data_IF_305482869773
#
_entry.id   IF_305482869773
#
_cell.length_a   1.000
_cell.length_b   1.000
_cell.length_c   1.000
_cell.angle_alpha   90.00
_cell.angle_beta   90.00
_cell.angle_gamma   90.00
#
_symmetry.space_group_name_H-M   'P 1'
#
loop_
_entity.id
_entity.type
_entity.pdbx_description
1 polymer ?
#
# COMPACT_ATOMS: atom_id res chain seq x y z
N UNK A 1 15.60 10.10 -16.04
CA UNK A 1 14.69 9.44 -17.01
C UNK A 1 13.77 10.78 -17.41
N UNK A 2 14.26 11.34 -18.88
CA UNK A 2 13.53 12.34 -19.52
C UNK A 2 12.09 12.99 -19.53
N UNK A 3 11.22 13.31 -18.81
CA UNK A 3 10.44 14.03 -19.11
C UNK A 3 10.44 14.90 -20.31
N UNK A 4 10.36 14.16 -21.50
CA UNK A 4 9.73 15.07 -22.82
C UNK A 4 8.60 15.42 -22.76
N UNK A 5 8.01 16.89 -23.35
CA UNK A 5 6.52 17.24 -23.05
C UNK A 5 6.34 16.63 -24.34
N UNK A 6 5.24 15.84 -24.32
CA UNK A 6 4.15 15.28 -25.66
C UNK A 6 2.91 16.38 -25.68
N UNK A 7 3.30 16.84 -27.20
CA UNK A 7 2.41 17.40 -27.67
C UNK A 7 0.95 17.95 -27.65
N UNK A 8 1.24 19.12 -27.42
CA UNK A 8 -0.36 19.80 -27.36
C UNK A 8 -0.86 19.60 -28.68
N UNK A 9 -1.59 18.68 -28.97
CA UNK A 9 -2.43 18.71 -30.60
C UNK A 9 -3.88 18.44 -30.18
N UNK A 10 -4.37 19.02 -30.61
CA UNK A 10 -6.08 19.46 -30.61
C UNK A 10 -6.33 18.18 -31.03
N UNK A 11 -6.17 17.42 -32.25
CA UNK A 11 -6.87 16.42 -32.32
C UNK A 11 -6.65 15.03 -31.48
N UNK A 12 -5.81 15.06 -30.80
CA UNK A 12 -5.34 13.79 -30.15
C UNK A 12 -5.94 14.08 -28.59
N UNK A 13 -6.32 15.68 -27.85
CA UNK A 13 -7.62 16.09 -27.27
C UNK A 13 -9.01 15.78 -27.37
N UNK A 14 -9.21 15.63 -28.87
CA UNK A 14 -10.57 15.37 -29.19
C UNK A 14 -10.59 13.67 -29.24
N UNK A 15 -9.88 13.14 -29.80
CA UNK A 15 -10.06 11.48 -29.40
C UNK A 15 -9.88 11.25 -28.18
N UNK A 16 -8.83 11.76 -27.16
CA UNK A 16 -8.86 11.46 -25.80
C UNK A 16 -10.46 12.14 -25.20
N UNK A 17 -10.89 13.29 -25.75
CA UNK A 17 -12.19 13.75 -25.05
C UNK A 17 -13.56 13.03 -25.34
N UNK A 18 -13.37 11.88 -26.86
CA UNK A 18 -14.50 11.04 -27.34
C UNK A 18 -14.16 9.71 -26.47
N UNK A 19 -13.04 9.56 -26.48
CA UNK A 19 -12.99 7.72 -25.31
C UNK A 19 -13.73 8.41 -24.34
N UNK A 20 -13.24 9.57 -23.82
CA UNK A 20 -13.36 9.74 -22.07
C UNK A 20 -15.40 10.33 -21.89
N UNK A 21 -15.69 11.30 -23.53
CA UNK A 21 -17.40 10.81 -23.58
C UNK A 21 -18.32 9.74 -24.03
N UNK A 22 -17.65 8.81 -24.52
CA UNK A 22 -18.08 7.19 -24.32
C UNK A 22 -17.22 6.29 -23.51
N UNK A 23 -16.94 6.88 -22.44
CA UNK A 23 -16.76 6.05 -21.27
C UNK A 23 -18.19 6.61 -20.03
N UNK A 24 -19.12 6.14 -19.97
CA UNK A 24 -20.37 5.83 -19.79
C UNK A 24 -20.22 7.18 -17.97
N UNK A 25 -21.41 8.24 -18.31
CA UNK A 25 -20.85 9.67 -17.68
C UNK A 25 -21.60 9.18 -15.87
N UNK A 26 -21.86 8.04 -15.44
CA UNK A 26 -22.48 7.27 -14.49
C UNK A 26 -20.98 6.63 -13.73
N UNK A 27 -19.69 6.50 -14.29
CA UNK A 27 -18.58 5.39 -13.96
C UNK A 27 -17.94 6.14 -13.13
N UNK A 28 -17.15 5.40 -11.71
CA UNK A 28 -16.48 6.75 -10.64
C UNK A 28 -14.95 6.14 -11.24
N UNK A 29 -14.91 5.56 -12.12
CA UNK A 29 -13.51 5.18 -12.68
C UNK A 29 -12.68 5.92 -13.77
N UNK A 30 -11.56 6.22 -13.45
CA UNK A 30 -11.21 7.30 -14.56
C UNK A 30 -10.20 6.27 -15.83
N UNK A 31 -10.82 5.18 -15.53
CA UNK A 31 -9.86 4.38 -16.06
C UNK A 31 -11.06 3.55 -16.35
N UNK A 32 -10.78 2.28 -17.49
CA UNK A 32 -11.26 0.86 -17.79
C UNK A 32 -10.91 -0.31 -16.51
N UNK A 33 -11.60 -0.40 -15.87
CA UNK A 33 -11.19 -1.42 -14.55
C UNK A 33 -10.66 -2.74 -14.86
N UNK A 34 -9.72 -3.04 -14.74
CA UNK A 34 -9.62 -4.69 -15.74
C UNK A 34 -10.25 -5.58 -14.05
N UNK A 35 -11.28 -6.34 -14.52
CA UNK A 35 -11.50 -7.38 -13.72
C UNK A 35 -10.85 -8.55 -13.62
N UNK A 36 -10.08 -8.61 -14.89
CA UNK A 36 -8.84 -9.66 -15.23
C UNK A 36 -7.73 -9.71 -14.38
N UNK A 37 -7.34 -8.12 -13.96
CA UNK A 37 -6.34 -7.77 -13.01
C UNK A 37 -7.02 -8.50 -11.35
N UNK A 38 -7.90 -7.64 -10.89
CA UNK A 38 -9.03 -7.85 -9.87
C UNK A 38 -9.08 -9.70 -9.40
N UNK A 39 -9.38 -10.41 -10.51
CA UNK A 39 -9.53 -11.83 -10.41
C UNK A 39 -7.97 -12.29 -10.02
N UNK A 40 -7.05 -12.03 -10.74
CA UNK A 40 -5.58 -12.14 -10.33
C UNK A 40 -5.03 -12.05 -8.99
N UNK A 41 -5.91 -10.87 -8.76
CA UNK A 41 -4.55 -10.16 -7.14
C UNK A 41 -5.56 -11.08 -6.31
N UNK A 42 -7.44 -10.88 -6.36
CA UNK A 42 -8.13 -11.79 -5.53
C UNK A 42 -7.59 -13.49 -5.48
N UNK A 43 -6.85 -14.13 -6.05
CA UNK A 43 -6.44 -15.38 -6.48
C UNK A 43 -4.96 -15.66 -6.12
N UNK A 44 -4.06 -14.57 -5.68
CA UNK A 44 -2.70 -14.59 -5.19
C UNK A 44 -3.16 -14.18 -3.97
N UNK A 45 -3.80 -13.48 -3.47
CA UNK A 45 -3.84 -13.15 -1.99
C UNK A 45 -4.81 -14.30 -1.50
N UNK A 46 -6.08 -15.17 -1.88
CA UNK A 46 -6.26 -16.33 -1.58
C UNK A 46 -5.21 -16.96 -1.35
N UNK A 47 -4.50 -17.53 -2.00
CA UNK A 47 -3.25 -18.27 -1.91
C UNK A 47 -2.36 -17.97 -0.81
N UNK A 48 -2.09 -16.76 -0.40
CA UNK A 48 -1.15 -16.30 0.58
C UNK A 48 -1.74 -15.92 1.89
N UNK A 49 -3.41 -16.34 1.73
CA UNK A 49 -4.52 -16.55 3.58
C UNK A 49 -3.73 -18.12 3.31
N UNK A 50 -4.12 -18.58 2.56
CA UNK A 50 -4.21 -20.71 2.79
C UNK A 50 -2.53 -20.76 3.40
N UNK A 51 -1.35 -20.42 2.51
CA UNK A 51 -0.05 -20.70 3.59
C UNK A 51 0.47 -19.53 4.28
N UNK A 52 -0.67 -18.62 4.89
CA UNK A 52 -0.42 -17.85 6.28
C UNK A 52 -1.38 -19.02 7.07
N UNK A 53 -2.66 -19.45 6.66
CA UNK A 53 -3.25 -20.64 7.78
C UNK A 53 -2.42 -21.26 8.03
N UNK A 54 -2.04 -22.40 7.13
CA UNK A 54 -1.01 -23.11 7.72
C UNK A 54 0.15 -23.10 8.25
N UNK A 55 0.91 -21.65 7.90
CA UNK A 55 1.73 -21.48 9.00
C UNK A 55 1.14 -21.22 10.09
N UNK A 56 0.15 -20.82 10.63
CA UNK A 56 -0.23 -20.34 11.75
C UNK A 56 -0.73 -21.09 12.08
N UNK A 57 -1.58 -22.54 12.14
CA UNK A 57 -2.19 -23.48 12.42
C UNK A 57 -1.49 -24.57 12.49
N UNK A 58 -0.78 -25.12 11.34
CA UNK A 58 -0.75 -26.46 11.31
C UNK A 58 1.01 -26.92 11.72
N UNK A 59 1.98 -25.49 11.53
CA UNK A 59 3.41 -25.49 11.99
C UNK A 59 3.62 -25.82 13.31
N UNK A 60 2.69 -25.01 14.31
CA UNK A 60 2.86 -24.96 15.32
C UNK A 60 2.43 -26.32 15.90
N UNK A 61 1.91 -27.12 15.59
CA UNK A 61 1.22 -28.36 16.19
C UNK A 61 2.19 -29.25 16.07
N UNK A 62 3.13 -29.37 15.40
CA UNK A 62 4.00 -30.40 14.76
C UNK A 62 5.25 -30.49 15.51
N UNK A 63 5.58 -29.05 15.77
CA UNK A 63 6.70 -28.97 16.49
C UNK A 63 6.50 -27.48 17.61
N UNK A 64 6.39 -27.87 18.84
CA UNK A 64 6.21 -26.52 19.91
C UNK A 64 7.11 -25.63 19.39
N UNK A 65 7.01 -24.55 18.50
CA UNK A 65 8.25 -23.43 18.57
C UNK A 65 8.86 -22.88 19.96
N UNK A 66 9.93 -22.59 20.50
CA UNK A 66 10.11 -21.63 21.48
C UNK A 66 9.99 -20.22 21.52
N UNK A 67 9.15 -20.03 20.07
CA UNK A 67 9.23 -18.52 19.70
C UNK A 67 7.38 -18.32 19.19
N UNK A 68 6.87 -17.47 20.19
CA UNK A 68 5.22 -17.50 19.91
C UNK A 68 5.50 -16.53 18.64
N UNK A 69 4.94 -16.65 17.65
CA UNK A 69 3.98 -16.72 16.15
C UNK A 69 3.52 -15.56 15.84
N UNK A 70 3.67 -14.45 17.01
CA UNK A 70 3.25 -13.00 16.97
C UNK A 70 3.04 -12.64 15.82
N UNK A 71 4.18 -12.50 14.70
CA UNK A 71 4.71 -11.84 13.30
C UNK A 71 3.50 -12.18 12.40
N UNK A 72 3.28 -13.41 12.41
CA UNK A 72 2.42 -14.18 11.45
C UNK A 72 1.05 -13.68 11.27
N UNK A 73 0.45 -13.61 12.03
CA UNK A 73 -1.39 -13.22 12.87
C UNK A 73 -1.48 -11.94 12.26
N UNK A 74 -0.54 -11.01 11.95
CA UNK A 74 -0.14 -9.57 11.27
C UNK A 74 -0.46 -9.74 10.03
N UNK A 75 0.58 -10.75 9.19
CA UNK A 75 0.17 -10.70 8.04
C UNK A 75 -1.05 -11.68 7.47
N UNK A 76 -1.53 -13.05 8.22
CA UNK A 76 -2.45 -13.51 8.25
C UNK A 76 -4.11 -12.52 8.00
N UNK A 77 -3.56 -11.21 8.77
CA UNK A 77 -5.24 -10.36 8.67
C UNK A 77 -4.47 -9.72 7.53
N UNK A 78 -3.95 -9.30 7.35
CA UNK A 78 -3.03 -8.38 6.10
C UNK A 78 -3.68 -9.08 5.05
N UNK A 79 -3.70 -10.48 4.37
CA UNK A 79 -4.06 -11.29 3.41
C UNK A 79 -5.28 -11.38 3.24
N UNK A 80 -5.84 -11.50 4.47
CA UNK A 80 -7.16 -11.46 4.64
C UNK A 80 -8.09 -10.29 4.17
N UNK A 81 -7.73 -9.17 4.86
CA UNK A 81 -7.95 -7.54 4.31
C UNK A 81 -7.93 -8.02 2.77
N UNK A 82 -6.65 -7.99 2.67
CA UNK A 82 -6.60 -7.66 0.51
C UNK A 82 -7.19 -9.03 -0.16
N UNK A 83 -7.59 -9.95 0.39
CA UNK A 83 -8.56 -10.92 -0.56
C UNK A 83 -10.08 -10.28 -0.46
N UNK A 84 -10.81 -9.85 0.90
CA UNK A 84 -12.23 -9.16 0.28
C UNK A 84 -11.85 -7.81 0.16
N UNK A 85 -10.62 -6.93 0.23
CA UNK A 85 -11.01 -5.76 -0.42
C UNK A 85 -10.49 -6.07 -2.09
N UNK A 86 -10.32 -6.84 -2.49
CA UNK A 86 -10.15 -7.32 -4.23
C UNK A 86 -11.51 -7.78 -4.15
N UNK A 87 -12.40 -8.59 -3.56
CA UNK A 87 -13.43 -9.01 -3.68
C UNK A 87 -14.59 -8.21 -3.83
N UNK A 88 -14.51 -7.18 -3.06
CA UNK A 88 -15.19 -6.35 -3.27
C UNK A 88 -14.56 -5.67 -4.48
N UNK A 89 -13.57 -4.95 -4.82
CA UNK A 89 -13.18 -4.50 -6.15
C UNK A 89 -13.83 -5.11 -7.59
N UNK A 90 -14.08 -6.66 -7.42
CA UNK A 90 -14.20 -7.24 -8.49
C UNK A 90 -15.86 -7.08 -9.17
N UNK A 91 -16.85 -6.90 -7.36
CA UNK A 91 -17.96 -6.06 -7.05
C UNK A 91 -18.48 -4.54 -7.31
N UNK A 92 -17.15 -3.64 -7.29
CA UNK A 92 -17.27 -2.50 -7.87
C UNK A 92 -16.82 -1.74 -9.17
N UNK A 93 -16.66 -3.11 -9.65
CA UNK A 93 -16.15 -3.21 -11.03
C UNK A 93 -16.65 -3.46 -11.93
N UNK A 94 -18.48 -4.43 -11.63
CA UNK A 94 -19.49 -4.42 -12.37
C UNK A 94 -20.43 -3.48 -11.87
N UNK A 95 -20.10 -2.41 -11.00
CA UNK A 95 -21.24 -1.44 -10.67
C UNK A 95 -20.44 -0.28 -10.38
N UNK A 96 -20.19 0.23 -11.55
CA UNK A 96 -18.78 1.61 -11.27
C UNK A 96 -19.72 2.79 -10.79
N UNK A 97 -21.16 2.46 -10.60
CA UNK A 97 -21.36 4.28 -9.99
C UNK A 97 -21.91 3.93 -8.76
N UNK A 98 -21.21 2.45 -8.22
CA UNK A 98 -21.72 2.70 -6.60
C UNK A 98 -20.11 3.14 -5.74
N UNK A 99 -20.66 4.26 -5.20
CA UNK A 99 -19.37 4.89 -4.62
C UNK A 99 -19.09 4.10 -3.64
N UNK A 100 -20.29 3.53 -2.44
CA UNK A 100 -20.10 2.60 -1.75
C UNK A 100 -18.86 1.35 -1.58
N UNK A 101 -19.30 0.63 -2.95
CA UNK A 101 -18.32 -0.50 -3.26
C UNK A 101 -16.95 -0.34 -3.71
N UNK A 102 -16.71 0.98 -4.28
CA UNK A 102 -15.73 1.29 -4.79
C UNK A 102 -14.70 1.94 -3.31
N UNK A 103 -15.21 2.75 -2.74
CA UNK A 103 -14.67 3.60 -1.09
C UNK A 103 -14.22 2.27 -0.62
N UNK A 104 -15.51 1.38 -0.13
CA UNK A 104 -15.07 0.50 0.35
C UNK A 104 -14.04 -0.58 0.14
N UNK A 105 -13.56 -0.75 -1.30
CA UNK A 105 -12.65 -1.45 -1.50
C UNK A 105 -11.24 -0.89 -1.36
N UNK A 106 -11.30 0.76 -2.07
CA UNK A 106 -10.30 1.41 -2.12
C UNK A 106 -9.70 1.65 -0.58
N UNK A 107 -10.33 1.77 0.53
CA UNK A 107 -10.25 1.46 2.17
C UNK A 107 -9.38 0.16 2.54
N UNK A 108 -9.66 -0.83 1.99
CA UNK A 108 -9.30 -2.17 2.17
C UNK A 108 -8.41 -2.31 1.59
N UNK A 109 -8.06 -2.41 0.63
CA UNK A 109 -6.56 -2.67 -0.13
C UNK A 109 -5.49 -1.57 0.42
N UNK A 110 -5.85 -0.09 0.89
CA UNK A 110 -5.31 0.58 1.60
C UNK A 110 -4.81 0.25 2.96
N UNK A 111 -5.48 -0.68 3.56
CA UNK A 111 -5.37 -0.82 5.32
C UNK A 111 -4.23 -1.94 5.19
N UNK A 112 -4.38 -2.91 4.56
CA UNK A 112 -3.45 -4.46 4.28
C UNK A 112 -1.90 -4.11 4.63
N UNK A 113 -1.39 -2.53 4.07
CA UNK A 113 0.10 -2.54 4.04
C UNK A 113 0.06 -1.79 5.71
N UNK A 114 -0.69 -1.65 6.43
CA UNK A 114 -0.72 -1.47 7.53
C UNK A 114 -0.03 -2.22 8.51
N UNK A 115 -1.05 -3.75 8.80
CA UNK A 115 -0.39 -5.42 9.08
C UNK A 115 0.77 -6.13 8.43
N UNK A 116 1.11 -5.53 7.22
CA UNK A 116 2.07 -5.93 6.60
C UNK A 116 3.55 -4.69 7.77
N UNK A 117 3.48 -3.77 7.54
CA UNK A 117 4.64 -3.06 8.17
C UNK A 117 4.53 -3.32 9.62
N UNK A 118 3.21 -3.51 10.25
CA UNK A 118 3.22 -4.07 11.91
C UNK A 118 3.96 -5.56 12.06
N UNK A 119 3.75 -6.58 11.21
CA UNK A 119 4.99 -7.19 11.09
C UNK A 119 5.99 -6.91 11.04
N UNK A 120 6.51 -6.39 10.04
CA UNK A 120 7.73 -6.11 9.71
C UNK A 120 8.21 -5.57 11.10
N UNK A 121 7.52 -5.20 11.79
CA UNK A 121 7.97 -4.05 13.15
C UNK A 121 8.22 -5.18 14.25
N UNK A 122 7.66 -5.92 14.04
CA UNK A 122 7.68 -7.03 15.13
C UNK A 122 8.90 -7.77 14.88
N UNK A 123 9.24 -8.57 13.89
CA UNK A 123 10.31 -9.14 12.95
C UNK A 123 11.71 -8.24 13.34
N UNK A 124 11.64 -7.15 12.91
CA UNK A 124 12.48 -6.34 13.50
C UNK A 124 13.53 -6.07 14.65
N UNK A 125 12.07 -5.99 15.06
CA UNK A 125 12.64 -6.12 16.47
C UNK A 125 13.08 -7.23 17.27
N UNK A 126 12.71 -8.47 17.03
CA UNK A 126 12.97 -9.66 17.32
C UNK A 126 14.87 -9.83 16.74
N UNK A 127 15.02 -9.98 15.64
CA UNK A 127 16.35 -8.95 14.58
C UNK A 127 17.33 -8.62 15.65
N UNK A 128 16.70 -7.64 15.93
CA UNK A 128 17.59 -6.84 17.12
C UNK A 128 18.01 -7.06 18.21
N UNK A 129 16.89 -7.77 18.67
CA UNK A 129 17.36 -8.11 20.32
C UNK A 129 18.09 -9.54 20.23
N UNK A 130 18.04 -10.00 18.79
CA UNK A 130 18.98 -11.49 19.29
C UNK A 130 20.45 -11.38 18.17
N UNK A 131 20.07 -10.28 17.40
CA UNK A 131 21.39 -10.14 16.70
C UNK A 131 22.55 -9.24 17.22
N UNK A 132 21.63 -8.07 17.79
CA UNK A 132 22.46 -6.73 18.46
C UNK A 132 23.02 -6.96 19.58
N UNK A 133 22.16 -7.95 20.26
CA UNK A 133 22.59 -8.52 22.01
C UNK A 133 24.00 -9.56 21.87
N UNK A 134 24.37 -9.84 20.28
CA UNK A 134 25.62 -10.54 20.50
C UNK A 134 26.27 -9.65 19.90
N UNK A 135 26.28 -8.62 19.06
CA UNK A 135 27.36 -7.57 19.24
C UNK A 135 27.35 -6.27 20.06
N UNK A 136 26.46 -6.42 21.00
CA UNK A 136 26.90 -5.57 22.22
C UNK A 136 27.98 -4.95 22.85
N UNK A 137 29.30 -5.99 22.63
CA UNK A 137 30.58 -5.39 22.71
C UNK A 137 30.83 -5.04 21.74
N UNK A 138 30.70 -4.35 21.18
CA UNK A 138 31.55 -3.93 19.90
C UNK A 138 30.97 -2.27 19.30
N UNK A 139 29.84 -2.43 18.73
CA UNK A 139 29.52 -1.07 17.71
C UNK A 139 27.61 -0.91 17.23
N UNK A 140 27.14 -0.42 18.57
CA UNK A 140 25.89 -0.11 18.25
C UNK A 140 24.87 1.03 19.11
N UNK A 141 26.00 1.49 19.63
CA UNK A 141 24.98 3.17 19.77
C UNK A 141 25.26 3.88 19.14
N UNK A 142 24.50 3.94 17.80
CA UNK A 142 25.02 4.56 16.57
C UNK A 142 23.52 5.92 17.00
N UNK A 143 24.57 6.95 17.05
CA UNK A 143 24.01 8.48 17.51
C UNK A 143 22.70 8.54 18.59
N UNK A 144 22.76 7.47 19.77
CA UNK A 144 22.01 7.66 20.69
C UNK A 144 20.52 7.88 20.84
N UNK A 145 20.08 6.73 19.51
CA UNK A 145 18.91 6.25 19.27
C UNK A 145 18.80 4.68 19.02
N UNK A 146 17.90 4.50 19.66
CA UNK A 146 17.66 3.12 19.64
C UNK A 146 16.96 2.53 18.32
N UNK A 147 17.71 1.58 17.57
CA UNK A 147 16.74 1.06 16.31
C UNK A 147 15.11 0.98 16.28
N UNK A 148 15.02 0.50 17.37
CA UNK A 148 13.30 0.39 17.72
C UNK A 148 12.37 1.85 17.71
N UNK A 149 13.36 3.06 17.39
CA UNK A 149 12.72 3.87 17.25
C UNK A 149 12.85 4.49 15.68
N UNK A 150 14.24 3.85 14.85
CA UNK A 150 13.96 4.14 13.52
C UNK A 150 13.01 3.16 12.78
N UNK A 151 12.74 2.20 13.03
CA UNK A 151 12.02 1.46 12.60
C UNK A 151 9.90 1.75 12.84
N UNK A 152 10.36 2.80 13.62
CA UNK A 152 8.93 3.25 14.29
C UNK A 152 8.48 4.15 13.52
N UNK A 153 9.75 5.09 13.09
CA UNK A 153 9.35 6.62 12.35
C UNK A 153 8.93 6.00 10.93
N UNK A 154 9.84 4.88 10.51
CA UNK A 154 9.65 4.19 8.82
C UNK A 154 8.42 4.15 8.90
N UNK A 155 8.05 3.18 9.89
CA UNK A 155 6.63 2.19 9.18
C UNK A 155 5.92 3.51 9.55
N UNK A 156 5.54 4.29 10.51
CA UNK A 156 4.47 5.41 10.21
C UNK A 156 4.58 6.51 9.25
N UNK A 157 5.79 6.88 8.90
CA UNK A 157 6.26 7.55 7.47
C UNK A 157 5.31 6.64 6.59
N UNK A 158 5.71 5.50 6.36
CA UNK A 158 5.38 4.57 5.06
C UNK A 158 3.74 5.07 4.92
N UNK A 159 3.34 4.20 6.31
CA UNK A 159 1.68 3.91 6.14
C UNK A 159 0.98 5.39 5.98
N UNK A 160 1.57 6.98 6.54
CA UNK A 160 0.88 8.11 6.16
C UNK A 160 1.61 8.55 5.07
N UNK A 161 2.53 8.36 4.31
CA UNK A 161 2.64 8.52 3.22
C UNK A 161 1.38 7.79 1.73
N UNK A 162 1.30 6.64 2.44
CA UNK A 162 0.75 5.62 1.40
C UNK A 162 -1.24 5.76 1.86
N UNK A 163 -1.25 6.96 2.91
CA UNK A 163 -3.09 7.23 3.24
C UNK A 163 -2.94 8.40 2.31
N UNK A 164 -2.11 9.43 1.73
CA UNK A 164 -1.67 10.08 1.49
C UNK A 164 -1.91 10.39 -0.03
N UNK A 165 -1.03 9.29 -0.61
CA UNK A 165 -1.59 8.79 -2.30
C UNK A 165 -2.39 8.47 -2.27
N UNK A 166 -3.08 7.34 -1.44
CA UNK A 166 -4.42 6.43 -1.90
C UNK A 166 -5.23 7.99 -1.81
N UNK A 167 -6.01 8.98 -0.72
CA UNK A 167 -6.27 9.86 -0.89
C UNK A 167 -6.31 10.89 -2.14
N UNK A 168 -5.37 11.26 -2.19
CA UNK A 168 -4.75 11.62 -3.34
C UNK A 168 -5.52 11.69 -4.52
N UNK A 169 -4.81 10.09 -5.03
CA UNK A 169 -5.40 9.60 -5.98
C UNK A 169 -7.09 9.49 -6.00
N UNK A 170 -7.44 9.59 -5.02
CA UNK A 170 -8.63 9.62 -5.01
C UNK A 170 -9.59 10.57 -5.33
N UNK A 171 -8.81 11.63 -4.72
CA UNK A 171 -9.36 13.42 -5.25
C UNK A 171 -9.01 13.82 -6.12
N UNK A 172 -7.97 13.02 -6.79
CA UNK A 172 -7.59 13.80 -8.19
C UNK A 172 -8.63 13.57 -8.77
N UNK A 173 -9.27 11.75 -8.95
CA UNK A 173 -10.31 10.79 -9.14
C UNK A 173 -11.58 11.25 -8.62
N UNK A 174 -11.61 12.26 -8.65
CA UNK A 174 -13.58 12.89 -8.44
C UNK A 174 -14.21 13.50 -8.72
N UNK A 175 -13.45 13.76 -10.09
CA UNK A 175 -14.12 15.06 -11.58
C UNK A 175 -13.21 14.96 -12.58
N UNK A 176 -12.68 13.40 -12.73
CA UNK A 176 -12.31 13.76 -14.34
C UNK A 176 -10.88 14.07 -14.51
N UNK A 177 -10.16 14.61 -13.38
CA UNK A 177 -9.09 14.72 -13.65
C UNK A 177 -9.28 15.91 -13.74
N UNK A 178 -9.96 16.71 -13.40
CA UNK A 178 -10.54 18.31 -14.34
C UNK A 178 -11.02 19.23 -13.08
N UNK A 179 -10.21 20.63 -12.97
CA UNK A 179 -10.56 21.84 -12.05
C UNK A 179 -9.60 21.82 -10.86
N UNK A 180 -10.22 22.52 -10.00
CA UNK A 180 -9.56 22.71 -8.54
C UNK A 180 -9.43 21.28 -7.58
N UNK A 181 -10.02 20.40 -7.60
CA UNK A 181 -9.71 19.61 -7.29
C UNK A 181 -8.43 18.08 -7.76
N UNK A 182 -8.45 18.14 -8.98
CA UNK A 182 -7.24 17.23 -9.71
C UNK A 182 -5.64 18.16 -8.56
N UNK A 183 -6.10 19.39 -8.79
CA UNK A 183 -4.21 19.89 -8.23
C UNK A 183 -4.27 19.43 -6.99
N UNK A 184 -5.16 19.82 -6.24
CA UNK A 184 -5.35 19.19 -4.76
C UNK A 184 -5.40 17.76 -4.55
N UNK A 185 -5.61 16.73 -5.01
CA UNK A 185 -5.63 15.91 -5.39
C UNK A 185 -4.04 14.97 -5.70
N UNK A 186 -3.72 15.90 -6.89
CA UNK A 186 -2.39 15.53 -7.02
C UNK A 186 -0.92 15.95 -6.81
N UNK A 187 -1.62 17.56 -5.84
CA UNK A 187 -0.63 18.04 -4.58
C UNK A 187 -0.44 16.83 -3.46
N UNK A 188 -1.30 16.55 -2.97
CA UNK A 188 -1.63 15.43 -1.83
C UNK A 188 -0.89 14.24 -2.15
N UNK A 189 -0.67 13.45 -3.72
CA UNK A 189 0.08 12.63 -4.10
C UNK A 189 1.62 12.84 -3.92
N UNK A 190 2.11 14.07 -4.39
CA UNK A 190 3.08 14.28 -4.69
C UNK A 190 3.91 14.90 -2.86
N UNK A 191 3.32 15.02 -2.09
CA UNK A 191 3.12 15.44 -0.87
C UNK A 191 3.64 13.95 -0.06
N UNK A 192 2.69 12.64 -0.66
CA UNK A 192 3.08 11.57 0.23
C UNK A 192 4.15 10.98 -0.52
N UNK A 193 4.79 10.91 -1.79
CA UNK A 193 6.07 10.37 -2.55
C UNK A 193 6.71 11.43 -1.45
N UNK A 194 6.78 12.81 -1.81
CA UNK A 194 7.90 13.72 -0.95
C UNK A 194 8.37 12.91 0.17
N UNK A 195 7.46 12.41 1.33
CA UNK A 195 7.43 12.41 2.47
C UNK A 195 8.18 10.85 2.65
N UNK A 196 7.65 10.15 1.73
CA UNK A 196 8.34 8.82 1.67
C UNK A 196 9.80 9.22 1.49
N UNK A 197 10.11 9.59 0.75
CA UNK A 197 11.91 9.93 -0.19
C UNK A 197 12.24 10.46 1.13
N UNK A 198 12.02 11.56 1.68
CA UNK A 198 12.36 12.18 2.94
C UNK A 198 12.88 11.14 4.06
N UNK A 199 11.89 10.52 3.96
CA UNK A 199 12.22 8.96 5.09
C UNK A 199 13.55 8.10 4.82
N UNK A 200 12.96 7.82 3.56
CA UNK A 200 14.43 6.98 3.23
C UNK A 200 15.58 7.55 3.21
N UNK A 201 15.84 8.94 2.92
CA UNK A 201 16.98 10.05 2.72
C UNK A 201 17.48 10.11 4.43
N UNK A 202 16.99 10.27 5.50
CA UNK A 202 17.20 10.19 6.57
C UNK A 202 17.60 9.03 7.29
N UNK A 203 17.16 7.87 6.60
CA UNK A 203 16.98 6.61 7.34
C UNK A 203 18.87 6.22 6.56
N UNK A 204 19.03 6.16 5.13
CA UNK A 204 20.04 6.30 4.91
C UNK A 204 21.26 6.57 4.99
N UNK A 205 20.82 7.99 5.77
CA UNK A 205 22.60 8.91 6.34
C UNK A 205 22.60 8.43 7.39
N UNK A 206 21.41 7.50 8.46
CA UNK A 206 21.51 7.03 9.62
C UNK A 206 21.98 5.96 9.78
N UNK A 207 22.48 4.87 8.85
CA UNK A 207 23.05 3.57 8.38
C UNK A 207 24.24 3.79 7.75
N UNK A 208 24.43 4.41 6.91
CA UNK A 208 26.07 5.02 6.29
C UNK A 208 26.83 6.16 7.45
#
# INVERSE_FOLDING_TARGET
MVVTPVFRDAAYTNEYRLIVAESDNDSIYFYNPSLAAAAIFTSLYFVLVIIHLYFSLIYPGVKKPPYKHRYTINLFIATVISTFGYVVHIASVNDTSNVGLYATSATLIVVSPIFVCASLYLLLKHFIRFYIKSLAEQKAVLFGIDPKWLGRIFITSDVFSFLMQGSGSGIAASRDWEGSNKDAGVNVLIAGLAMQLATITLFDRFIG
#
